data_IF_004623329303
#
_entry.id   IF_004623329303
#
_cell.length_a   1.000
_cell.length_b   1.000
_cell.length_c   1.000
_cell.angle_alpha   90.00
_cell.angle_beta   90.00
_cell.angle_gamma   90.00
#
_symmetry.space_group_name_H-M   'P 1'
#
loop_
_entity.id
_entity.type
_entity.pdbx_description
1 polymer ?
#
# COMPACT_ATOMS: atom_id res chain seq x y z
N UNK A 1 3.31 12.01 -14.55
CA UNK A 1 4.69 12.03 -15.38
C UNK A 1 5.71 11.99 -13.67
N UNK A 2 6.40 11.24 -12.55
CA UNK A 2 6.13 9.79 -13.25
C UNK A 2 7.31 8.98 -12.20
N UNK A 3 7.04 8.89 -11.33
CA UNK A 3 7.59 8.02 -10.22
C UNK A 3 7.85 6.76 -10.27
N UNK A 4 8.78 6.63 -11.68
CA UNK A 4 8.80 5.12 -11.84
C UNK A 4 9.84 4.39 -10.69
N UNK A 5 9.61 3.19 -10.16
CA UNK A 5 10.60 2.69 -9.47
C UNK A 5 12.01 3.31 -8.57
N UNK A 6 11.30 3.83 -7.75
CA UNK A 6 12.72 4.35 -6.74
C UNK A 6 13.75 2.94 -6.42
N UNK A 7 15.13 3.44 -6.80
CA UNK A 7 16.41 2.76 -7.05
C UNK A 7 16.25 1.68 -5.41
N UNK A 8 15.85 2.59 -4.36
CA UNK A 8 15.57 2.10 -3.08
C UNK A 8 14.78 1.56 -2.30
N UNK A 9 14.20 1.04 -1.82
CA UNK A 9 13.29 0.49 -1.16
C UNK A 9 12.38 1.69 -0.48
N UNK A 10 10.76 2.36 -0.94
CA UNK A 10 10.75 2.76 0.27
C UNK A 10 10.05 2.69 1.82
N UNK A 11 10.55 3.77 2.47
CA UNK A 11 10.13 3.69 3.57
C UNK A 11 9.13 4.21 4.12
N UNK A 12 8.87 4.16 5.70
CA UNK A 12 7.36 4.73 6.20
C UNK A 12 7.54 6.34 5.77
N UNK A 13 8.80 7.00 5.92
CA UNK A 13 8.53 8.13 5.79
C UNK A 13 8.75 8.99 4.41
N UNK A 14 9.29 8.18 3.47
CA UNK A 14 9.19 8.14 2.03
C UNK A 14 7.81 8.52 1.95
N UNK A 15 6.61 7.54 2.43
CA UNK A 15 5.14 6.77 1.89
C UNK A 15 4.79 8.34 2.26
N UNK A 16 5.17 8.96 3.81
CA UNK A 16 4.58 9.87 4.13
C UNK A 16 4.80 11.58 3.84
N UNK A 17 5.95 11.46 3.37
CA UNK A 17 6.43 12.55 2.28
C UNK A 17 5.54 13.11 1.05
N UNK A 18 5.55 11.87 0.54
CA UNK A 18 4.40 11.91 -0.48
C UNK A 18 3.13 12.56 -0.62
N UNK A 19 2.29 11.77 0.63
CA UNK A 19 1.27 12.26 1.06
C UNK A 19 1.17 13.79 1.58
N UNK A 20 2.39 14.68 2.52
CA UNK A 20 2.34 15.77 2.49
C UNK A 20 2.79 16.41 1.51
N UNK A 21 3.09 15.89 0.26
CA UNK A 21 2.94 16.35 -1.27
C UNK A 21 1.83 16.94 -2.02
N UNK A 22 0.79 16.16 -1.56
CA UNK A 22 -0.30 16.49 -2.09
C UNK A 22 -0.97 17.38 -2.11
N UNK A 23 -1.29 18.45 -3.12
CA UNK A 23 -1.93 19.59 -2.81
C UNK A 23 -3.58 19.43 -2.92
N UNK A 24 -4.23 18.20 -3.04
CA UNK A 24 -5.66 18.00 -2.96
C UNK A 24 -6.16 16.81 -2.69
N UNK A 25 -7.18 16.28 -1.69
CA UNK A 25 -7.35 15.20 -1.35
C UNK A 25 -7.48 13.76 -2.61
N UNK A 26 -7.89 14.70 -4.09
CA UNK A 26 -8.03 13.78 -5.33
C UNK A 26 -6.86 13.57 -5.72
N UNK A 27 -5.98 14.33 -5.59
CA UNK A 27 -4.33 13.56 -5.90
C UNK A 27 -3.74 12.36 -5.50
N UNK A 28 -3.96 11.51 -6.24
CA UNK A 28 -3.29 10.03 -6.19
C UNK A 28 -1.72 9.92 -6.23
N UNK A 29 -1.35 9.17 -5.20
CA UNK A 29 -0.06 8.65 -5.74
C UNK A 29 0.44 7.44 -6.42
N UNK A 30 1.23 7.51 -7.03
CA UNK A 30 1.65 6.55 -8.12
C UNK A 30 3.07 5.99 -7.48
N UNK A 31 3.10 4.77 -7.07
CA UNK A 31 4.10 3.88 -6.50
C UNK A 31 3.89 2.89 -7.16
N UNK A 32 3.63 2.54 -8.04
CA UNK A 32 3.65 1.29 -9.20
C UNK A 32 4.95 0.63 -9.16
N UNK A 33 5.54 -0.48 -9.12
CA UNK A 33 6.82 -1.19 -8.95
C UNK A 33 7.46 -1.03 -7.80
N UNK A 34 6.80 0.08 -6.96
CA UNK A 34 7.55 0.30 -5.68
C UNK A 34 8.08 -0.99 -4.82
N UNK A 35 9.33 -1.32 -4.68
CA UNK A 35 10.03 -1.87 -3.57
C UNK A 35 9.35 -1.01 -2.25
N UNK A 36 9.03 -1.75 -1.21
CA UNK A 36 8.87 -1.26 0.08
C UNK A 36 9.78 -1.86 0.97
N UNK A 37 10.37 -0.97 1.98
CA UNK A 37 11.60 -2.13 2.99
C UNK A 37 10.25 -3.25 3.93
N UNK A 38 11.20 -4.62 3.97
CA UNK A 38 10.61 -5.64 4.46
C UNK A 38 9.75 -5.25 5.53
N UNK A 39 8.78 -5.78 5.80
CA UNK A 39 8.12 -5.75 6.95
C UNK A 39 7.78 -4.12 7.64
N UNK A 40 7.39 -3.21 6.23
CA UNK A 40 7.19 -1.89 6.46
C UNK A 40 5.96 -2.07 7.20
N UNK A 41 6.31 -0.82 8.32
CA UNK A 41 5.00 -0.12 9.29
C UNK A 41 4.20 0.92 8.41
N UNK A 42 3.22 0.98 7.89
CA UNK A 42 1.81 1.88 6.91
C UNK A 42 0.73 2.02 8.01
N UNK A 43 0.86 1.52 9.18
CA UNK A 43 -0.39 1.80 10.31
C UNK A 43 -0.53 3.48 10.72
N UNK A 44 -1.85 3.46 10.32
CA UNK A 44 -2.35 4.81 10.29
C UNK A 44 -2.03 5.77 8.69
N UNK A 45 -1.52 5.29 7.94
CA UNK A 45 -1.34 6.05 6.90
C UNK A 45 -2.10 5.88 6.27
N UNK A 46 -2.86 7.06 5.49
CA UNK A 46 -4.16 6.80 4.45
C UNK A 46 -3.06 6.51 3.16
N UNK A 47 -3.95 5.74 2.33
CA UNK A 47 -3.55 4.97 1.26
C UNK A 47 -4.40 5.05 -0.20
N UNK A 48 -5.68 5.92 0.55
CA UNK A 48 -6.64 5.81 -0.11
C UNK A 48 -6.38 6.42 -1.51
N UNK A 49 -7.20 5.50 -2.82
CA UNK A 49 -6.80 5.80 -3.91
C UNK A 49 -5.52 6.11 -4.40
N UNK A 50 -4.42 5.60 -3.83
CA UNK A 50 -2.85 5.42 -4.13
C UNK A 50 -2.99 4.47 -5.23
N UNK A 51 -2.22 4.52 -6.49
CA UNK A 51 -1.71 3.54 -7.37
C UNK A 51 -0.58 2.42 -6.85
N UNK A 52 -0.88 1.25 -6.58
CA UNK A 52 0.54 0.42 -5.79
C UNK A 52 0.52 -0.78 -6.93
N UNK A 53 0.40 -0.72 -8.06
CA UNK A 53 0.21 -2.09 -9.46
C UNK A 53 1.55 -2.55 -9.00
N UNK A 54 2.18 -3.65 -9.05
CA UNK A 54 2.74 -4.52 -8.89
C UNK A 54 4.21 -4.26 -7.31
N UNK A 55 3.61 -3.45 -6.20
CA UNK A 55 4.52 -3.03 -5.33
C UNK A 55 4.90 -4.39 -4.92
N UNK A 56 5.70 -4.39 -4.02
CA UNK A 56 6.30 -5.33 -3.49
C UNK A 56 5.74 -4.82 -2.23
N UNK A 57 4.61 -5.46 -1.05
CA UNK A 57 4.27 -5.35 0.05
C UNK A 57 4.25 -6.28 1.19
N UNK A 58 5.27 -7.32 0.83
CA UNK A 58 4.84 -8.73 1.42
C UNK A 58 6.05 -8.46 3.02
N UNK A 59 4.82 -9.13 3.62
CA UNK A 59 5.07 -8.32 4.87
C UNK A 59 4.82 -6.89 6.06
N UNK A 60 4.13 -6.30 4.82
CA UNK A 60 3.81 -5.36 5.79
C UNK A 60 2.83 -5.09 6.46
N UNK A 61 3.12 -4.45 7.83
CA UNK A 61 1.83 -3.69 8.22
C UNK A 61 0.89 -3.08 7.95
N UNK A 62 -0.36 -3.39 7.08
CA UNK A 62 -1.46 -2.51 6.66
C UNK A 62 -2.14 -2.57 7.92
N UNK A 63 -2.22 -2.89 9.08
CA UNK A 63 -3.52 -2.70 10.07
C UNK A 63 -3.88 -1.46 9.76
N UNK A 64 -5.58 -1.57 9.88
CA UNK A 64 -6.07 -0.04 10.13
C UNK A 64 -5.84 0.58 8.89
N UNK A 65 -5.56 0.65 7.72
CA UNK A 65 -4.67 1.42 6.82
C UNK A 65 -5.95 1.33 5.93
N UNK A 66 -6.39 2.58 4.99
CA UNK A 66 -7.24 3.29 4.51
C UNK A 66 -6.53 2.56 3.05
N UNK A 67 -7.07 2.06 2.52
CA UNK A 67 -7.12 1.34 1.00
C UNK A 67 -7.90 1.50 -0.22
N UNK A 68 -9.05 2.38 0.19
CA UNK A 68 -9.84 1.89 -0.49
C UNK A 68 -10.07 3.07 -1.84
N UNK A 69 -11.05 2.28 -2.59
CA UNK A 69 -10.49 2.83 -4.04
C UNK A 69 -8.54 2.98 -4.65
N UNK A 70 -7.77 1.89 -3.80
CA UNK A 70 -6.48 1.74 -4.14
C UNK A 70 -6.06 0.83 -5.68
N UNK A 71 -5.27 1.32 -6.48
CA UNK A 71 -5.19 -0.04 -7.64
C UNK A 71 -3.63 -0.66 -7.07
N UNK A 72 -4.24 -2.00 -6.74
CA UNK A 72 -3.30 -2.79 -6.14
C UNK A 72 -3.10 -4.26 -6.76
N UNK A 73 -3.46 -4.00 -8.30
CA UNK A 73 -3.27 -4.78 -9.63
C UNK A 73 -2.13 -5.34 -9.42
N UNK A 74 -1.91 -6.75 -9.26
CA UNK A 74 -0.58 -7.69 -9.39
C UNK A 74 0.39 -7.81 -7.97
N UNK A 75 0.06 -6.82 -7.17
CA UNK A 75 0.54 -6.38 -6.21
C UNK A 75 0.72 -7.58 -4.76
N UNK A 76 2.58 -7.88 -4.38
CA UNK A 76 2.52 -8.67 -3.38
C UNK A 76 2.17 -8.25 -1.87
N UNK A 77 1.13 -9.04 -1.94
CA UNK A 77 0.71 -8.53 -0.49
C UNK A 77 1.05 -9.58 0.78
N UNK A 78 1.75 -11.02 0.53
CA UNK A 78 1.98 -11.68 1.22
C UNK A 78 2.55 -11.71 2.63
N UNK A 79 2.07 -12.68 3.46
CA UNK A 79 2.21 -11.75 4.69
C UNK A 79 2.32 -10.85 5.64
N UNK A 80 1.10 -10.20 5.00
CA UNK A 80 0.87 -8.91 5.25
C UNK A 80 -0.22 -8.46 6.00
N UNK A 81 -0.08 -8.13 7.30
CA UNK A 81 -1.00 -7.49 8.26
C UNK A 81 -2.25 -7.19 7.74
N UNK A 82 -3.39 -7.20 7.31
CA UNK A 82 -4.48 -6.51 6.45
C UNK A 82 -5.70 -6.13 8.09
N UNK A 83 -5.46 -6.71 8.88
CA UNK A 83 -6.52 -6.58 9.92
C UNK A 83 -7.29 -5.45 9.81
N UNK A 84 -8.30 -4.96 9.95
CA UNK A 84 -9.46 -4.08 9.93
C UNK A 84 -9.29 -2.87 8.74
N UNK A 85 -8.13 -3.19 7.81
CA UNK A 85 -7.63 -2.25 6.62
C UNK A 85 -9.05 -2.21 5.57
N UNK A 86 -9.05 -0.86 5.68
CA UNK A 86 -10.23 -0.52 4.24
C UNK A 86 -10.08 -0.78 2.91
N UNK A 87 -10.66 -1.91 2.24
CA UNK A 87 -10.17 -2.52 0.86
C UNK A 87 -11.32 -1.96 -0.16
N UNK A 88 -12.19 -1.49 0.71
CA UNK A 88 -13.61 -0.87 -0.17
C UNK A 88 -13.31 -0.15 -1.69
N UNK A 89 -13.65 -0.61 -2.66
CA UNK A 89 -13.55 -0.47 -3.95
C UNK A 89 -11.87 -0.92 -4.79
N UNK A 90 -11.25 -1.28 -4.12
CA UNK A 90 -9.62 -1.65 -4.25
C UNK A 90 -9.40 -2.23 -5.44
N UNK A 91 -8.85 -2.22 -6.28
CA UNK A 91 -8.12 -3.21 -7.65
C UNK A 91 -7.37 -3.98 -7.14
N UNK A 92 -7.91 -5.36 -6.99
CA UNK A 92 -7.09 -6.39 -6.33
C UNK A 92 -6.59 -7.66 -7.71
N UNK A 93 -7.10 -6.90 -8.88
CA UNK A 93 -6.90 -8.10 -9.91
C UNK A 93 -5.09 -8.65 -9.97
N UNK A 94 -4.89 -9.91 -9.89
CA UNK A 94 -3.64 -10.62 -9.64
C UNK A 94 -2.81 -10.41 -8.67
N UNK A 95 -3.35 -9.60 -7.42
CA UNK A 95 -2.56 -9.55 -6.22
C UNK A 95 -2.30 -10.94 -5.42
N UNK A 96 -1.11 -10.72 -4.83
CA UNK A 96 -0.87 -11.97 -4.15
C UNK A 96 -1.45 -11.60 -2.80
N UNK A 97 -2.08 -12.88 -2.48
CA UNK A 97 -3.00 -12.56 -0.85
C UNK A 97 -2.54 -14.02 -0.14
N UNK A 98 -1.28 -14.56 -0.39
CA UNK A 98 -0.50 -15.70 0.35
C UNK A 98 -0.46 -15.18 2.07
N UNK A 99 -1.31 -15.89 2.37
CA UNK A 99 -0.93 -15.96 3.94
C UNK A 99 -1.30 -14.63 4.90
N UNK A 100 -1.75 -13.73 4.19
CA UNK A 100 -2.66 -12.30 4.57
C UNK A 100 -3.20 -12.31 6.07
N UNK A 101 -3.10 -11.90 7.08
CA UNK A 101 -3.84 -11.33 8.28
C UNK A 101 -5.16 -10.59 8.41
N UNK A 102 -6.32 -11.57 8.35
CA UNK A 102 -7.22 -10.26 7.88
C UNK A 102 -8.43 -10.22 9.23
N UNK A 103 -8.06 -11.32 10.22
CA UNK A 103 -9.04 -11.15 11.31
C UNK A 103 -8.65 -10.66 12.81
N UNK A 104 -8.82 -9.53 12.98
CA UNK A 104 -8.75 -9.40 14.75
C UNK A 104 -9.05 -10.31 15.46
N UNK A 105 -8.14 -10.57 16.70
CA UNK A 105 -8.42 -11.59 17.48
C UNK A 105 -9.30 -11.01 18.62
N UNK A 106 -10.50 -12.16 18.43
CA UNK A 106 -11.37 -12.18 19.58
C UNK A 106 -11.45 -12.19 20.44
#
# INVERSE_FOLDING_TARGET
>A
MGEGTKANPYTREDVIKKIGEMKNSFDWVDLSGGKFKHKIDLRGVNLHGFVLKKAALSGANLEGVDLSFANLEGADLSFANLKGANLEFAHLEGAVLFSVELSSET
#
